data_IF_626145107984
#
_entry.id   IF_626145107984
#
_cell.length_a   1.000
_cell.length_b   1.000
_cell.length_c   1.000
_cell.angle_alpha   90.00
_cell.angle_beta   90.00
_cell.angle_gamma   90.00
#
_symmetry.space_group_name_H-M   'P 1'
#
loop_
_entity.id
_entity.type
_entity.pdbx_description
1 polymer ?
#
# COMPACT_ATOMS: atom_id res chain seq x y z
N UNK A 1 1.82 24.62 18.83
CA UNK A 1 2.34 23.63 18.31
C UNK A 1 1.52 22.49 17.66
N UNK A 2 1.71 22.25 16.15
CA UNK A 2 0.44 21.21 15.84
C UNK A 2 0.49 20.47 16.25
N UNK A 3 -0.69 19.70 17.14
CA UNK A 3 -0.75 18.32 16.96
C UNK A 3 -0.47 17.33 16.33
N UNK A 4 0.51 16.53 16.51
CA UNK A 4 1.07 15.46 15.32
C UNK A 4 -0.02 14.47 15.40
N UNK A 5 -1.06 14.35 14.07
CA UNK A 5 -1.86 13.88 13.81
C UNK A 5 -2.32 11.84 14.04
N UNK A 6 -2.55 11.74 14.94
CA UNK A 6 -2.35 10.50 15.22
C UNK A 6 -3.35 9.10 14.49
N UNK A 7 -2.60 9.30 13.14
CA UNK A 7 -3.89 7.91 12.17
C UNK A 7 -4.41 6.92 12.83
N UNK A 8 -3.20 6.32 13.56
CA UNK A 8 -2.94 5.28 13.89
C UNK A 8 -4.62 4.74 14.98
N UNK A 9 -4.67 6.35 15.95
CA UNK A 9 -6.02 6.24 16.75
C UNK A 9 -6.49 6.74 15.88
N UNK A 10 -7.03 7.49 14.65
CA UNK A 10 -8.30 7.75 13.76
C UNK A 10 -8.66 6.79 12.69
N UNK A 11 -8.00 5.54 12.53
CA UNK A 11 -7.68 3.75 12.36
C UNK A 11 -8.79 3.39 13.00
N UNK A 12 -8.36 3.06 14.54
CA UNK A 12 -8.79 2.58 15.53
C UNK A 12 -10.50 2.99 15.84
N UNK A 13 -10.60 4.19 15.57
CA UNK A 13 -12.26 5.24 15.93
C UNK A 13 -13.07 4.17 14.94
N UNK A 14 -12.39 4.73 13.46
CA UNK A 14 -13.07 4.53 11.96
C UNK A 14 -13.46 2.62 12.58
N UNK A 15 -12.59 1.91 12.48
CA UNK A 15 -12.82 0.23 12.90
C UNK A 15 -14.01 0.22 14.50
N UNK A 16 -13.60 0.68 15.17
CA UNK A 16 -14.98 0.54 16.52
C UNK A 16 -16.32 1.19 15.96
N UNK A 17 -16.50 2.21 15.03
CA UNK A 17 -17.54 3.25 14.40
C UNK A 17 -18.16 1.95 13.14
N UNK A 18 -17.63 0.60 13.16
CA UNK A 18 -18.25 0.34 11.87
C UNK A 18 -19.14 -1.00 12.50
N UNK A 19 -19.56 -0.77 13.76
CA UNK A 19 -21.15 -1.58 14.67
C UNK A 19 -20.98 -3.03 13.94
N UNK A 20 -19.42 -3.94 13.77
CA UNK A 20 -19.78 -4.62 12.84
C UNK A 20 -20.57 -5.39 11.95
N UNK A 21 -21.14 -4.12 11.24
CA UNK A 21 -20.62 -4.01 9.45
C UNK A 21 -19.66 -4.25 8.88
N UNK A 22 -19.66 -5.03 7.94
CA UNK A 22 -18.06 -5.43 7.23
C UNK A 22 -18.02 -4.59 5.87
N UNK A 23 -18.23 -3.68 5.69
CA UNK A 23 -18.19 -2.83 3.99
C UNK A 23 -16.93 -3.05 3.20
N UNK A 24 -17.06 -2.64 1.74
CA UNK A 24 -16.35 -3.43 0.77
C UNK A 24 -14.83 -2.49 1.19
N UNK A 25 -13.69 -2.75 1.00
CA UNK A 25 -12.25 -2.06 1.36
C UNK A 25 -11.28 -2.37 0.46
N UNK A 26 -11.11 -1.25 -0.47
CA UNK A 26 -9.98 -1.64 -1.71
C UNK A 26 -8.66 -1.31 -1.06
N UNK A 27 -7.55 -2.27 -0.84
CA UNK A 27 -6.65 -2.60 -0.12
C UNK A 27 -5.46 -2.58 -1.59
N UNK A 28 -4.57 -1.07 -1.35
CA UNK A 28 -3.22 -0.61 -3.08
C UNK A 28 -2.81 -1.65 -2.06
N UNK A 29 -2.16 -2.68 -2.45
CA UNK A 29 -0.94 -3.04 -1.63
C UNK A 29 0.77 -2.95 -2.68
N UNK A 30 2.18 -3.52 -2.27
CA UNK A 30 3.08 -3.13 -3.01
C UNK A 30 3.80 -4.62 -3.07
N UNK A 31 3.57 -5.45 -1.59
CA UNK A 31 4.29 -6.68 -1.79
C UNK A 31 3.49 -7.54 -0.43
N UNK A 32 4.01 -8.71 -1.09
CA UNK A 32 3.24 -9.34 0.44
C UNK A 32 3.95 -9.53 1.36
N UNK A 33 4.95 -9.25 1.84
CA UNK A 33 5.40 -9.11 3.51
C UNK A 33 4.89 -7.40 4.02
N UNK A 34 4.15 -6.43 3.00
CA UNK A 34 3.78 -5.43 3.64
C UNK A 34 2.07 -5.32 3.54
N UNK A 35 1.84 -6.62 2.69
CA UNK A 35 0.41 -6.28 2.94
C UNK A 35 0.02 -7.73 4.23
N UNK A 36 1.06 -8.31 4.69
CA UNK A 36 0.37 -9.61 5.51
C UNK A 36 0.02 -9.24 7.15
N UNK A 37 0.60 -8.29 7.77
CA UNK A 37 0.34 -7.54 9.00
C UNK A 37 -1.16 -6.88 9.05
N UNK A 38 -1.31 -6.07 8.01
CA UNK A 38 -2.25 -5.25 7.22
C UNK A 38 -3.40 -5.92 7.67
N UNK A 39 -3.42 -6.95 6.37
CA UNK A 39 -4.75 -7.97 6.24
C UNK A 39 -5.04 -8.67 7.77
N UNK A 40 -4.11 -9.06 8.22
CA UNK A 40 -4.60 -9.68 9.41
C UNK A 40 -5.52 -9.18 10.37
N UNK A 41 -4.47 -7.65 10.49
CA UNK A 41 -5.71 -6.71 11.35
C UNK A 41 -6.93 -6.16 10.74
N UNK A 42 -7.05 -6.22 9.31
CA UNK A 42 -8.61 -5.78 8.75
C UNK A 42 -9.12 -6.52 8.00
N UNK A 43 -8.74 -7.92 8.14
CA UNK A 43 -9.72 -8.97 7.62
C UNK A 43 -11.23 -8.98 8.54
N UNK A 44 -10.83 -9.11 9.59
CA UNK A 44 -12.18 -8.67 10.81
C UNK A 44 -13.15 -8.12 10.56
N UNK A 45 -12.69 -6.71 10.06
CA UNK A 45 -13.41 -5.85 9.90
C UNK A 45 -14.28 -4.85 8.40
N UNK A 46 -13.50 -5.85 7.63
CA UNK A 46 -13.92 -5.46 6.10
C UNK A 46 -13.69 -6.63 5.32
N UNK A 47 -14.91 -6.50 3.91
CA UNK A 47 -14.69 -7.93 2.59
C UNK A 47 -13.63 -7.06 1.89
N UNK A 48 -12.07 -7.53 1.83
CA UNK A 48 -10.67 -7.21 1.36
C UNK A 48 -11.00 -7.61 -0.61
N UNK A 49 -10.39 -7.18 -1.17
CA UNK A 49 -10.10 -6.79 -2.33
C UNK A 49 -8.53 -6.17 -2.31
N UNK A 50 -7.83 -6.86 -3.10
CA UNK A 50 -6.12 -6.16 -2.69
C UNK A 50 -5.92 -5.89 -4.01
N UNK A 51 -5.28 -4.49 -4.22
CA UNK A 51 -4.95 -4.17 -5.45
C UNK A 51 -4.11 -3.89 -6.14
N UNK A 52 -2.95 -4.83 -6.92
CA UNK A 52 -1.85 -4.77 -7.21
C UNK A 52 -1.92 -3.84 -7.83
N UNK A 53 -1.10 -2.75 -8.32
CA UNK A 53 -0.99 -1.63 -9.00
C UNK A 53 0.68 -0.75 -8.61
N UNK A 54 1.13 -1.05 -9.07
CA UNK A 54 3.13 -1.09 -8.69
C UNK A 54 3.94 -0.56 -9.74
N UNK A 55 3.85 0.19 -11.11
CA UNK A 55 4.36 1.06 -12.50
C UNK A 55 5.52 1.67 -11.63
N UNK A 56 5.81 1.76 -10.86
CA UNK A 56 6.89 2.09 -10.06
C UNK A 56 8.20 0.97 -10.12
N UNK A 57 7.61 -0.67 -9.72
CA UNK A 57 8.80 -1.22 -9.68
C UNK A 57 9.91 -1.58 -11.11
N UNK A 58 10.92 -1.85 -10.46
CA UNK A 58 11.74 -2.24 -11.51
C UNK A 58 13.25 -3.14 -10.97
N UNK A 59 13.39 -3.94 -11.43
CA UNK A 59 12.97 -4.36 -12.77
C UNK A 59 11.87 -5.34 -13.30
N UNK A 60 11.36 -5.42 -14.14
CA UNK A 60 9.94 -6.05 -14.90
C UNK A 60 9.91 -7.61 -13.89
N UNK A 61 11.10 -8.29 -13.62
CA UNK A 61 11.20 -9.02 -12.85
C UNK A 61 10.77 -9.16 -11.40
N UNK A 62 11.03 -8.18 -10.66
CA UNK A 62 10.95 -8.09 -9.42
C UNK A 62 9.38 -7.78 -9.76
N UNK A 63 8.38 -7.08 -10.43
CA UNK A 63 7.40 -6.72 -10.55
C UNK A 63 6.39 -7.81 -10.46
N UNK A 64 7.34 -8.87 -10.74
CA UNK A 64 6.08 -10.16 -11.17
C UNK A 64 6.02 -10.87 -10.07
N UNK A 65 7.29 -10.73 -9.45
CA UNK A 65 7.94 -11.81 -8.70
C UNK A 65 6.77 -11.70 -7.26
N UNK A 66 6.89 -10.10 -7.06
CA UNK A 66 6.34 -9.41 -5.57
C UNK A 66 4.94 -9.57 -5.96
N UNK A 67 4.06 -9.80 -6.90
CA UNK A 67 2.81 -10.28 -7.84
C UNK A 67 2.31 -11.64 -7.04
N UNK A 68 3.09 -12.78 -7.70
CA UNK A 68 3.34 -13.79 -7.02
C UNK A 68 3.38 -14.68 -5.35
N UNK A 69 4.31 -13.48 -5.01
CA UNK A 69 4.74 -13.45 -3.53
C UNK A 69 3.55 -13.43 -2.79
N UNK A 70 3.10 -11.71 -3.22
CA UNK A 70 1.25 -11.78 -2.83
C UNK A 70 0.29 -12.41 -3.03
N UNK A 71 0.43 -13.20 -3.88
CA UNK A 71 -0.91 -14.26 -4.69
C UNK A 71 -0.81 -15.57 -3.52
N UNK A 72 0.26 -15.89 -3.79
CA UNK A 72 0.75 -16.91 -2.77
C UNK A 72 0.63 -16.52 -1.37
N UNK A 73 0.86 -15.55 -0.92
CA UNK A 73 0.79 -14.91 0.76
C UNK A 73 -0.41 -15.31 0.64
N UNK A 74 -1.83 -14.67 -0.13
CA UNK A 74 -3.27 -14.39 0.27
C UNK A 74 -3.54 -15.75 0.26
N UNK A 75 -3.34 -16.84 -1.04
CA UNK A 75 -3.65 -18.19 -0.76
C UNK A 75 -3.63 -18.99 0.93
N UNK A 76 -2.54 -18.84 0.95
CA UNK A 76 -2.00 -19.72 2.29
C UNK A 76 -2.40 -19.15 3.54
N UNK A 77 -2.28 -17.81 4.20
CA UNK A 77 -2.73 -16.85 5.13
C UNK A 77 -4.95 -17.08 4.81
N UNK A 78 -5.17 -16.50 3.85
CA UNK A 78 -6.15 -15.74 3.82
C UNK A 78 -7.16 -16.80 2.48
N UNK A 79 -7.33 -17.90 2.65
CA UNK A 79 -8.17 -18.72 1.77
C UNK A 79 -9.38 -17.97 1.17
N UNK A 80 -10.44 -17.89 1.94
CA UNK A 80 -11.89 -17.54 2.01
C UNK A 80 -12.53 -16.24 2.03
N UNK A 81 -11.58 -15.20 2.29
CA UNK A 81 -11.28 -13.83 2.42
C UNK A 81 -10.95 -12.86 1.77
N UNK A 82 -10.44 -12.73 1.04
CA UNK A 82 -9.39 -11.56 0.04
C UNK A 82 -8.53 -12.01 -1.19
N UNK A 83 -9.55 -10.84 -2.20
CA UNK A 83 -9.26 -11.07 -3.42
C UNK A 83 -7.86 -10.55 -4.08
N UNK A 84 -7.51 -11.03 -4.80
CA UNK A 84 -6.10 -10.17 -5.64
C UNK A 84 -6.41 -9.84 -6.64
N UNK A 85 -6.74 -8.41 -7.00
CA UNK A 85 -6.73 -7.86 -8.46
C UNK A 85 -5.75 -7.28 -8.92
N UNK A 86 -4.56 -7.75 -9.81
CA UNK A 86 -3.23 -7.42 -10.38
C UNK A 86 -3.72 -6.41 -11.77
N UNK A 87 -3.15 -5.24 -11.18
CA UNK A 87 -3.74 -3.97 -12.34
C UNK A 87 -2.73 -3.87 -13.93
N UNK A 88 -2.94 -3.79 -14.61
CA UNK A 88 -1.94 -3.55 -15.74
C UNK A 88 -0.57 -2.82 -15.35
N UNK A 89 0.89 -3.56 -15.43
CA UNK A 89 1.90 -3.04 -15.29
C UNK A 89 2.53 -2.57 -16.86
N UNK A 90 2.26 -1.28 -16.22
CA UNK A 90 3.33 0.02 -17.33
C UNK A 90 4.12 0.81 -16.31
N UNK A 91 5.51 0.49 -16.73
CA UNK A 91 5.87 1.54 -15.79
C UNK A 91 6.29 2.65 -16.63
N UNK A 92 6.16 2.90 -17.82
CA UNK A 92 6.05 4.33 -18.42
C UNK A 92 4.51 5.43 -17.75
N UNK A 93 4.09 4.80 -17.39
CA UNK A 93 2.92 5.89 -16.34
C UNK A 93 3.94 6.18 -14.93
N UNK A 94 4.87 5.29 -14.44
CA UNK A 94 5.41 6.01 -13.40
C UNK A 94 6.70 6.92 -13.83
N UNK A 95 7.37 6.85 -14.88
CA UNK A 95 8.44 7.39 -15.84
C UNK A 95 8.31 9.08 -15.71
N UNK A 96 6.39 9.10 -16.60
CA UNK A 96 6.11 10.17 -17.27
C UNK A 96 5.63 10.82 -15.97
N UNK A 97 5.61 10.47 -14.42
CA UNK A 97 4.74 11.43 -13.67
C UNK A 97 6.39 11.69 -12.84
N UNK A 98 6.86 11.22 -13.17
CA UNK A 98 8.44 11.56 -11.77
C UNK A 98 9.29 12.54 -12.61
N UNK A 99 9.21 12.85 -14.05
CA UNK A 99 9.93 13.43 -14.87
C UNK A 99 10.52 14.86 -14.53
N UNK A 100 11.59 15.01 -14.60
CA UNK A 100 12.13 16.34 -13.62
C UNK A 100 12.34 15.82 -13.01
N UNK A 101 12.61 14.79 -11.51
CA UNK A 101 12.31 14.26 -10.08
C UNK A 101 13.31 12.63 -10.41
N UNK A 102 13.90 13.33 -11.55
CA UNK A 102 14.93 11.75 -11.16
C UNK A 102 16.25 12.07 -10.54
N UNK A 103 16.67 13.46 -9.70
CA UNK A 103 17.72 13.29 -8.99
C UNK A 103 17.07 14.03 -7.28
N UNK A 104 16.14 13.66 -7.07
CA UNK A 104 15.41 14.30 -5.76
C UNK A 104 15.42 12.63 -5.40
N UNK A 105 15.94 13.15 -3.33
CA UNK A 105 16.50 11.40 -2.94
C UNK A 105 15.45 11.09 -2.77
N UNK A 106 15.68 9.90 -1.97
CA UNK A 106 14.35 8.69 -1.58
C UNK A 106 13.72 9.76 -0.36
N UNK A 107 12.66 9.29 -0.07
CA UNK A 107 11.61 10.48 0.65
C UNK A 107 11.38 11.55 0.02
N UNK A 108 11.76 12.40 -0.85
CA UNK A 108 11.37 13.71 -1.36
C UNK A 108 10.41 13.43 -2.42
N UNK A 109 10.54 14.70 -3.40
CA UNK A 109 9.23 14.95 -4.05
C UNK A 109 8.77 13.93 -5.27
N UNK A 110 9.93 13.24 -5.76
CA UNK A 110 9.67 12.10 -6.73
C UNK A 110 8.71 11.02 -5.55
N UNK A 111 9.06 10.57 -4.27
CA UNK A 111 8.39 9.47 -3.55
C UNK A 111 6.86 10.53 -3.56
N UNK A 112 6.71 11.58 -3.54
CA UNK A 112 5.43 12.30 -3.32
C UNK A 112 4.69 11.90 -4.25
N UNK A 113 5.02 12.13 -5.74
CA UNK A 113 4.42 11.78 -7.09
C UNK A 113 4.47 10.16 -6.62
N UNK A 114 5.45 9.68 -6.56
CA UNK A 114 5.19 7.80 -6.78
C UNK A 114 3.47 7.66 -5.70
N UNK A 115 3.43 7.63 -4.46
CA UNK A 115 2.87 7.62 -3.60
C UNK A 115 1.23 8.33 -4.38
N UNK A 116 1.41 9.65 -4.96
CA UNK A 116 0.10 10.08 -5.51
C UNK A 116 -0.67 8.98 -6.59
N UNK A 117 0.64 8.76 -7.91
CA UNK A 117 0.08 7.71 -8.85
C UNK A 117 -0.44 6.61 -8.53
N UNK A 118 0.07 5.98 -7.50
CA UNK A 118 -0.72 4.88 -6.88
C UNK A 118 -1.96 4.92 -5.93
N UNK A 119 -2.25 6.09 -5.26
CA UNK A 119 -3.45 6.09 -4.64
C UNK A 119 -4.22 6.38 -5.13
N UNK A 120 -3.96 7.19 -6.32
CA UNK A 120 -4.92 8.14 -6.94
C UNK A 120 -5.52 6.67 -7.92
N UNK A 121 -4.73 5.87 -8.37
CA UNK A 121 -5.42 4.44 -9.21
C UNK A 121 -6.18 3.50 -8.05
N UNK A 122 -5.62 3.18 -6.72
CA UNK A 122 -6.66 3.09 -5.96
C UNK A 122 -7.86 3.48 -5.77
N UNK A 123 -8.24 4.88 -5.17
CA UNK A 123 -9.48 5.20 -5.09
C UNK A 123 -10.27 5.70 -6.54
N UNK A 124 -9.69 5.56 -7.51
CA UNK A 124 -10.12 5.75 -8.57
C UNK A 124 -11.06 4.09 -9.11
N UNK A 125 -9.89 3.20 -8.82
CA UNK A 125 -11.02 1.94 -8.95
C UNK A 125 -11.58 1.20 -7.71
N UNK A 126 -11.42 1.90 -6.94
CA UNK A 126 -12.69 1.61 -5.67
C UNK A 126 -13.80 2.22 -6.22
N UNK A 127 -13.89 3.76 -6.35
CA UNK A 127 -15.41 4.56 -7.03
C UNK A 127 -15.61 3.74 -8.10
N UNK A 128 -14.96 2.94 -8.78
CA UNK A 128 -15.15 2.74 -10.47
C UNK A 128 -15.83 0.98 -10.01
N UNK A 129 -15.93 0.43 -8.99
CA UNK A 129 -16.37 -0.81 -8.51
C UNK A 129 -16.93 -0.91 -7.63
N UNK A 130 -17.40 0.24 -7.11
CA UNK A 130 -18.89 0.29 -5.72
C UNK A 130 -17.93 -0.19 -4.44
N UNK A 131 -16.75 0.40 -4.26
CA UNK A 131 -16.32 0.23 -2.99
C UNK A 131 -16.12 1.22 -1.99
N UNK A 132 -17.10 0.73 -0.42
CA UNK A 132 -16.94 1.92 0.51
C UNK A 132 -15.78 2.63 1.14
N UNK A 133 -14.26 1.78 0.95
CA UNK A 133 -13.29 2.47 1.64
C UNK A 133 -12.23 1.74 0.75
N UNK A 134 -11.28 2.99 0.66
CA UNK A 134 -9.98 2.79 -0.01
C UNK A 134 -8.77 2.76 1.31
N UNK A 135 -7.66 2.31 0.74
CA UNK A 135 -6.05 2.39 1.71
C UNK A 135 -5.11 1.49 1.41
N UNK A 136 -4.23 1.71 1.71
CA UNK A 136 -2.31 1.52 0.93
C UNK A 136 -1.70 0.55 1.86
N UNK A 137 -0.97 -0.32 2.27
CA UNK A 137 -0.06 -0.71 2.41
C UNK A 137 1.07 0.14 3.06
N UNK A 138 1.20 1.06 2.28
CA UNK A 138 2.55 1.13 2.17
C UNK A 138 2.81 2.68 3.24
N UNK A 139 1.79 2.77 3.79
CA UNK A 139 1.90 3.33 5.72
C UNK A 139 2.63 2.27 6.80
N UNK A 140 3.25 1.10 6.41
CA UNK A 140 3.78 0.12 7.30
C UNK A 140 4.93 0.04 7.16
N UNK A 141 5.55 0.62 6.14
CA UNK A 141 6.72 0.87 6.12
C UNK A 141 7.52 1.66 7.06
N UNK A 142 8.90 1.49 7.45
CA UNK A 142 9.20 3.03 8.56
C UNK A 142 9.94 3.70 7.67
N UNK A 143 10.53 3.64 6.28
CA UNK A 143 10.94 4.47 5.34
C UNK A 143 9.60 4.90 4.75
N UNK A 144 8.47 5.30 5.18
CA UNK A 144 7.33 5.68 4.01
C UNK A 144 6.68 7.16 5.30
N UNK A 145 6.56 8.17 4.64
CA UNK A 145 5.96 9.26 5.44
C UNK A 145 3.97 9.10 5.39
N UNK A 146 3.80 8.47 6.72
CA UNK A 146 2.13 8.36 7.05
C UNK A 146 1.85 9.25 7.01
N UNK A 147 1.85 10.21 7.61
CA UNK A 147 1.12 11.79 7.50
C UNK A 147 0.81 12.35 5.70
N UNK A 148 2.10 12.18 5.30
CA UNK A 148 2.16 12.68 3.42
C UNK A 148 1.30 11.69 2.51
N UNK A 149 1.06 10.11 3.45
CA UNK A 149 0.36 9.15 2.32
C UNK A 149 -1.44 9.36 2.85
N UNK A 150 -1.67 9.41 4.21
CA UNK A 150 -2.97 10.11 4.68
C UNK A 150 -3.59 11.48 3.82
N UNK A 151 -2.52 12.07 3.61
CA UNK A 151 -3.06 14.29 3.33
C UNK A 151 -3.52 13.70 2.16
N UNK A 152 -2.65 12.28 1.01
CA UNK A 152 -2.92 12.38 -0.16
C UNK A 152 -4.30 11.41 0.08
N UNK A 153 -4.43 10.14 0.40
CA UNK A 153 -5.61 9.40 0.90
C UNK A 153 -6.76 10.92 1.24
N UNK A 154 -6.83 11.61 1.55
CA UNK A 154 -7.59 12.95 2.06
C UNK A 154 -8.18 13.38 1.02
N UNK A 155 -7.42 14.11 -0.02
CA UNK A 155 -7.46 14.53 -1.12
C UNK A 155 -7.92 13.51 -2.13
N UNK A 156 -7.42 12.47 -2.30
CA UNK A 156 -8.83 11.30 -3.10
C UNK A 156 -10.04 10.99 -2.69
N UNK A 157 -10.18 11.06 -1.42
CA UNK A 157 -11.82 10.55 -0.97
C UNK A 157 -12.11 11.87 -1.08
N UNK A 158 -12.34 13.17 -1.14
CA UNK A 158 -12.65 14.40 -1.19
C UNK A 158 -12.88 13.99 -3.24
N UNK A 159 -12.33 13.87 -4.13
CA UNK A 159 -11.57 14.23 -5.46
C UNK A 159 -12.99 12.75 -6.13
N UNK A 160 -12.65 11.17 -5.41
CA UNK A 160 -13.33 10.20 -5.82
C UNK A 160 -14.54 9.98 -5.38
N UNK A 161 -14.75 10.71 -3.91
CA UNK A 161 -16.15 10.55 -3.08
C UNK A 161 -15.89 8.73 -2.26
N UNK A 162 -14.55 8.03 -2.55
CA UNK A 162 -14.55 6.96 -1.91
C UNK A 162 -13.97 7.33 -0.45
N UNK A 163 -14.75 6.38 0.77
CA UNK A 163 -14.02 6.94 1.81
C UNK A 163 -12.31 6.27 1.89
N UNK A 164 -11.73 7.59 2.74
CA UNK A 164 -10.00 6.72 3.00
C UNK A 164 -10.23 6.43 4.54
N UNK A 165 -9.81 4.85 4.64
CA UNK A 165 -9.33 4.47 5.79
C UNK A 165 -7.57 4.96 6.18
N UNK A 166 -7.62 6.40 6.78
CA UNK A 166 -6.20 6.94 7.82
C UNK A 166 -5.54 5.55 8.20
N UNK A 167 -4.60 5.47 8.11
CA UNK A 167 -3.58 4.37 8.88
C UNK A 167 -1.95 4.52 8.77
N UNK A 168 -1.76 4.16 9.97
CA UNK A 168 -0.25 4.06 10.32
C UNK A 168 0.11 3.07 10.88
N UNK A 169 0.11 1.65 10.03
CA UNK A 169 0.49 0.41 10.41
C UNK A 169 1.50 -0.11 10.65
N UNK A 170 2.68 0.90 11.05
CA UNK A 170 3.80 0.49 11.61
C UNK A 170 3.78 0.80 12.73
N UNK A 171 2.55 1.59 13.60
CA UNK A 171 2.18 1.47 14.99
C UNK A 171 1.44 0.10 15.75
N UNK A 172 1.67 0.28 16.65
CA UNK A 172 0.91 -1.43 17.39
C UNK A 172 1.84 -2.34 16.98
N UNK A 173 3.27 -2.07 16.96
CA UNK A 173 3.61 -3.12 16.20
C UNK A 173 4.10 -4.11 14.82
N UNK A 174 2.91 -3.26 14.26
CA UNK A 174 2.44 -3.55 13.16
C UNK A 174 3.78 -4.17 11.70
N UNK A 175 4.79 -3.21 11.86
CA UNK A 175 6.15 -3.90 11.22
C UNK A 175 6.66 -4.91 12.00
N UNK A 176 6.78 -5.23 13.12
CA UNK A 176 7.31 -6.01 14.00
C UNK A 176 6.58 -7.28 13.35
N UNK A 177 5.18 -6.97 13.37
CA UNK A 177 4.57 -8.46 13.30
C UNK A 177 4.00 -8.55 11.25
N UNK A 178 4.99 -7.58 10.21
CA UNK A 178 5.05 -8.07 9.35
C UNK A 178 6.32 -9.06 9.38
N UNK A 179 7.28 -8.49 9.96
CA UNK A 179 9.07 -9.49 10.15
C UNK A 179 8.51 -10.89 10.18
N UNK A 180 7.85 -11.01 11.51
CA UNK A 180 6.94 -12.22 12.38
C UNK A 180 6.55 -13.21 10.72
N UNK A 181 5.29 -12.67 10.44
CA UNK A 181 5.04 -13.42 9.61
C UNK A 181 5.28 -13.82 8.60
N UNK A 182 6.52 -12.52 7.80
CA UNK A 182 7.17 -12.97 6.28
C UNK A 182 7.80 -14.05 7.07
N UNK A 183 8.84 -14.33 7.80
CA UNK A 183 9.41 -15.35 8.65
C UNK A 183 8.60 -16.72 8.11
N UNK A 184 7.15 -16.58 9.09
CA UNK A 184 6.22 -17.80 9.07
C UNK A 184 6.17 -18.29 7.99
N UNK A 185 5.48 -17.81 6.66
CA UNK A 185 5.01 -17.64 5.22
C UNK A 185 6.47 -18.24 4.13
N UNK A 186 7.80 -17.62 4.76
CA UNK A 186 8.71 -17.96 4.12
C UNK A 186 8.71 -16.83 2.94
N UNK A 187 8.40 -15.52 3.36
CA UNK A 187 8.10 -14.05 1.97
C UNK A 187 9.52 -13.63 1.59
N UNK A 188 9.11 -13.48 0.39
CA UNK A 188 10.38 -12.68 -0.16
C UNK A 188 10.61 -11.50 0.26
N UNK A 189 11.27 -10.94 1.21
CA UNK A 189 11.87 -9.49 1.53
C UNK A 189 12.67 -8.26 0.47
N UNK A 190 12.02 -7.75 0.02
CA UNK A 190 13.06 -6.74 -0.78
C UNK A 190 14.00 -5.92 -0.07
N UNK A 191 15.01 -5.74 0.08
CA UNK A 191 15.78 -4.58 0.27
C UNK A 191 15.64 -3.25 -0.08
N UNK A 192 15.29 -2.49 -1.49
CA UNK A 192 14.37 -1.36 -1.84
C UNK A 192 13.38 -0.82 -1.72
N UNK A 193 13.14 -0.22 -2.06
CA UNK A 193 11.02 0.57 -2.00
C UNK A 193 10.62 -0.14 -3.58
N UNK A 194 11.46 -0.56 -4.48
CA UNK A 194 10.93 -1.36 -5.47
C UNK A 194 11.18 -0.50 -7.00
N UNK A 195 11.40 1.15 -7.18
CA UNK A 195 11.91 2.16 -8.06
C UNK A 195 13.47 1.94 -8.48
N UNK A 196 13.68 2.20 -9.42
CA UNK A 196 14.60 1.90 -10.41
C UNK A 196 15.51 2.66 -9.36
N UNK A 197 15.33 3.62 -9.32
CA UNK A 197 15.98 5.19 -8.24
C UNK A 197 16.20 4.56 -7.15
N UNK A 198 15.61 3.81 -6.64
CA UNK A 198 15.64 3.28 -4.72
C UNK A 198 17.08 2.17 -5.23
N UNK A 199 16.89 1.53 -6.36
CA UNK A 199 17.68 0.47 -6.75
C UNK A 199 19.10 0.82 -6.96
N UNK A 200 19.51 1.77 -7.57
CA UNK A 200 20.68 2.41 -8.13
C UNK A 200 21.15 2.83 -7.16
N UNK A 201 20.57 3.61 -6.30
CA UNK A 201 20.89 4.27 -4.70
C UNK A 201 21.56 3.21 -3.47
N UNK A 202 21.12 2.14 -4.10
CA UNK A 202 21.83 0.44 -3.09
C UNK A 202 22.96 -0.26 -3.91
N UNK A 203 23.33 -0.20 -5.34
CA UNK A 203 24.20 -0.61 -6.51
C UNK A 203 23.37 -2.06 -6.85
N UNK A 204 21.85 -1.76 -6.52
CA UNK A 204 21.44 -3.12 -7.35
C UNK A 204 21.12 -2.75 -8.99
N UNK A 205 21.82 -3.33 -9.55
CA UNK A 205 21.84 -3.79 -11.00
C UNK A 205 20.51 -4.80 -11.94
N UNK A 206 19.71 -4.45 -12.42
CA UNK A 206 18.73 -4.81 -12.89
C UNK A 206 18.65 -5.79 -14.27
#
# INVERSE_FOLDING_TARGET
MATQRNYAQQMDAVLAGLGGTRPRLLLHACCGPCSSAVLEQLCRYFEITVLYYNPNTWPAAEYYRRGEELQKFVAAAHPLGVTVVEDTYDPQQFYTAVAGLENEPERGSRCTVCYRLRMRRAAQYARDNGFDWFTTTLSISPHKDAARINAIGQEFEAEFGVKHLPSDFKKHNGYLRSLQLSEQYGLYRQDYCGCEFSAKARGIEG
#
